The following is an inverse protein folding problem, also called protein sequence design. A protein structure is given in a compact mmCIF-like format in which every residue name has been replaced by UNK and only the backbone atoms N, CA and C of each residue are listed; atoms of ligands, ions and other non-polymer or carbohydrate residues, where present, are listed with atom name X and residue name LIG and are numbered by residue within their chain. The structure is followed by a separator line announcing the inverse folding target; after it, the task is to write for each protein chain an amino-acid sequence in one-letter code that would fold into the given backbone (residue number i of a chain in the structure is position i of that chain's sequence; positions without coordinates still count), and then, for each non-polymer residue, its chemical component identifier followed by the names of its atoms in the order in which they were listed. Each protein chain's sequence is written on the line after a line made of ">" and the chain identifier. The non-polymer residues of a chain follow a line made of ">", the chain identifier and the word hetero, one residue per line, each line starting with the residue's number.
data_IF_475519475990
#
_entry.id   IF_475519475990
#
_cell.length_a   1.000
_cell.length_b   1.000
_cell.length_c   1.000
_cell.angle_alpha   90.00
_cell.angle_beta   90.00
_cell.angle_gamma   90.00
#
_symmetry.space_group_name_H-M   'P 1'
#
loop_
_entity.id
_entity.type
_entity.pdbx_description
1 polymer ?
#
# COMPACT_ATOMS: atom_id res chain seq x y z
N UNK A 1 7.37 -32.66 -6.46
CA UNK A 1 6.81 -31.68 -7.29
C UNK A 1 6.41 -30.42 -6.44
N UNK A 2 7.14 -29.34 -6.72
CA UNK A 2 7.47 -28.49 -5.61
C UNK A 2 6.20 -27.63 -4.74
N UNK A 3 6.69 -28.29 -3.46
CA UNK A 3 6.33 -27.39 -2.10
C UNK A 3 6.93 -25.88 -2.12
N UNK A 4 6.29 -24.65 -2.54
CA UNK A 4 6.69 -23.31 -2.44
C UNK A 4 5.73 -22.71 -1.46
N UNK A 5 6.00 -23.02 -0.44
CA UNK A 5 5.35 -22.57 1.36
C UNK A 5 6.45 -22.03 1.75
N UNK A 6 6.67 -20.61 2.22
CA UNK A 6 7.69 -19.70 2.94
C UNK A 6 8.48 -19.36 2.83
N UNK A 7 8.49 -18.72 1.03
CA UNK A 7 9.22 -17.25 0.86
C UNK A 7 8.60 -16.22 1.96
N UNK A 8 9.58 -15.51 2.76
CA UNK A 8 8.57 -14.47 3.70
C UNK A 8 8.64 -13.51 2.74
N UNK A 9 6.97 -13.10 2.17
CA UNK A 9 7.16 -11.93 1.43
C UNK A 9 7.47 -10.98 1.99
N UNK A 10 8.62 -10.29 1.78
CA UNK A 10 8.83 -9.01 2.43
C UNK A 10 7.78 -7.86 2.26
N UNK A 11 6.58 -7.70 3.66
CA UNK A 11 5.16 -6.89 2.99
C UNK A 11 6.15 -5.30 2.94
N UNK A 12 5.76 -4.79 2.04
CA UNK A 12 6.01 -3.34 2.48
C UNK A 12 5.44 -2.45 2.63
N UNK A 13 5.08 -1.63 3.68
CA UNK A 13 4.17 -0.90 4.58
C UNK A 13 4.58 0.75 4.67
N UNK A 14 3.74 1.67 4.69
CA UNK A 14 3.42 2.89 4.45
C UNK A 14 3.00 3.33 5.75
N UNK A 15 2.86 4.55 6.41
CA UNK A 15 2.11 4.97 7.35
C UNK A 15 1.17 5.45 6.35
N UNK A 16 0.05 5.75 7.18
CA UNK A 16 -1.49 6.73 6.65
C UNK A 16 -0.77 8.12 6.42
N UNK A 17 -0.35 8.87 7.37
CA UNK A 17 -0.63 9.90 7.41
C UNK A 17 1.41 10.48 6.57
N UNK A 18 1.92 9.47 5.97
CA UNK A 18 2.99 9.34 4.68
C UNK A 18 2.33 10.21 3.31
N UNK A 19 3.09 11.05 3.00
CA UNK A 19 2.82 11.52 1.55
C UNK A 19 2.84 10.84 0.39
N UNK A 20 2.07 10.79 -0.87
CA UNK A 20 1.88 10.29 -1.79
C UNK A 20 3.03 10.17 -2.32
N UNK A 21 4.10 11.09 -2.15
CA UNK A 21 5.40 11.06 -2.91
C UNK A 21 6.44 9.99 -2.08
N UNK A 22 6.64 9.61 -0.71
CA UNK A 22 6.62 8.86 -0.03
C UNK A 22 6.51 7.49 -0.27
N UNK A 23 5.12 7.11 -0.54
CA UNK A 23 4.54 5.76 -0.72
C UNK A 23 5.18 5.56 -2.17
N UNK A 24 4.99 6.36 -3.61
CA UNK A 24 5.48 6.13 -5.06
C UNK A 24 6.94 5.95 -4.63
N UNK A 25 8.02 6.94 -4.05
CA UNK A 25 9.16 6.37 -3.77
C UNK A 25 9.30 4.96 -3.34
N UNK A 26 8.63 4.21 -2.49
CA UNK A 26 8.57 3.05 -2.08
C UNK A 26 8.38 2.23 -2.82
N UNK A 27 7.04 2.09 -3.89
CA UNK A 27 6.79 1.63 -4.51
C UNK A 27 7.80 0.65 -5.75
N UNK A 28 8.34 2.42 -6.43
CA UNK A 28 9.69 2.63 -6.75
C UNK A 28 11.11 1.98 -6.79
N UNK A 29 11.69 2.23 -4.89
CA UNK A 29 12.60 1.24 -4.34
C UNK A 29 12.50 0.08 -4.38
N UNK A 30 11.41 -0.36 -4.20
CA UNK A 30 10.95 -2.02 -3.65
C UNK A 30 10.90 -2.74 -4.83
N UNK A 31 10.33 -2.07 -6.47
CA UNK A 31 9.31 -3.00 -7.50
C UNK A 31 8.18 -3.55 -7.39
N UNK A 32 7.44 -2.80 -6.27
CA UNK A 32 5.92 -3.34 -6.34
C UNK A 32 4.71 -1.91 -6.37
N UNK A 33 3.69 -3.06 -6.99
CA UNK A 33 3.43 -2.19 -7.16
C UNK A 33 1.92 -1.60 -6.28
N UNK A 34 1.73 -2.08 -5.23
CA UNK A 34 0.88 -2.12 -3.99
C UNK A 34 2.06 -1.55 -2.67
N UNK A 35 1.41 -1.23 -1.98
CA UNK A 35 1.69 -0.65 -0.48
C UNK A 35 0.56 -1.02 0.59
N UNK A 36 0.73 -1.72 1.36
CA UNK A 36 0.08 -1.95 2.99
C UNK A 36 0.16 -0.52 4.09
N UNK A 37 -1.23 0.12 4.22
CA UNK A 37 -1.05 1.11 5.14
C UNK A 37 -1.73 0.95 6.37
N UNK A 38 -0.10 1.20 7.03
CA UNK A 38 -0.78 1.07 8.45
C UNK A 38 -1.05 2.33 9.25
N UNK A 39 -1.49 2.69 10.78
CA UNK A 39 -1.82 3.70 11.57
C UNK A 39 -0.50 3.30 12.41
N UNK A 40 -0.53 4.79 13.30
CA UNK A 40 0.36 5.11 14.36
C UNK A 40 0.75 3.87 15.24
N UNK A 41 -0.33 3.09 15.19
CA UNK A 41 -0.21 2.02 16.43
C UNK A 41 -0.11 0.64 16.01
N UNK A 42 0.85 0.77 14.46
CA UNK A 42 1.08 -0.30 13.75
C UNK A 42 -0.05 -1.37 13.34
N UNK A 43 -1.30 -0.83 13.25
CA UNK A 43 -1.93 -2.06 12.74
C UNK A 43 -2.49 -1.64 11.34
N UNK A 44 -3.04 -2.65 10.63
CA UNK A 44 -3.03 -3.03 9.19
C UNK A 44 -4.98 -1.61 8.97
N UNK A 45 -4.83 -0.55 8.41
CA UNK A 45 -5.74 0.15 8.19
C UNK A 45 -6.18 0.77 6.66
N UNK A 46 -5.60 -0.79 5.43
CA UNK A 46 -5.74 -0.28 4.11
C UNK A 46 -4.72 -0.55 3.27
N UNK A 47 -5.37 -0.61 2.30
CA UNK A 47 -3.81 -0.82 0.98
C UNK A 47 -4.09 0.58 0.07
N UNK A 48 -2.65 1.06 -0.58
CA UNK A 48 -2.77 1.60 -1.59
C UNK A 48 -1.81 1.33 -2.75
N UNK A 49 -2.72 1.39 -3.74
CA UNK A 49 -1.64 1.02 -5.13
C UNK A 49 -1.46 2.45 -6.40
N UNK A 50 -0.36 1.59 -6.68
CA UNK A 50 0.19 3.06 -8.24
C UNK A 50 -1.00 3.78 -9.12
N UNK A 51 -2.05 2.78 -8.93
CA UNK A 51 -3.69 3.26 -9.97
C UNK A 51 -4.11 4.04 -8.92
N UNK A 52 -4.15 4.12 -7.58
CA UNK A 52 -4.88 5.18 -6.52
C UNK A 52 -3.91 6.33 -6.91
N UNK A 53 -2.46 6.50 -6.87
CA UNK A 53 -1.82 7.32 -6.94
C UNK A 53 -1.80 8.09 -8.35
N UNK A 54 -1.72 7.28 -9.08
CA UNK A 54 -2.12 7.74 -10.48
C UNK A 54 -3.59 8.88 -11.09
N UNK A 55 -4.41 7.98 -10.41
CA UNK A 55 -5.68 8.59 -10.20
C UNK A 55 -5.56 9.95 -9.58
N UNK A 56 -5.46 10.17 -8.03
CA UNK A 56 -5.21 11.57 -7.79
C UNK A 56 -4.65 12.26 -7.98
N UNK A 57 -2.93 12.10 -8.87
CA UNK A 57 -2.34 12.64 -9.97
C UNK A 57 -2.87 13.27 -10.83
N UNK A 58 -3.91 12.59 -11.52
CA UNK A 58 -4.79 13.15 -12.40
C UNK A 58 -5.68 14.10 -12.11
N UNK A 59 -6.04 14.61 -10.81
CA UNK A 59 -7.27 14.80 -10.28
C UNK A 59 -6.40 16.37 -10.10
N UNK A 60 -5.36 16.45 -9.90
CA UNK A 60 -4.66 17.88 -9.32
C UNK A 60 -4.62 17.47 -8.31
N UNK A 61 -3.39 17.03 -7.58
CA UNK A 61 -2.82 17.21 -6.07
C UNK A 61 -1.59 17.63 -5.90
N UNK A 62 -1.47 18.08 -4.56
CA UNK A 62 0.25 18.17 -4.25
C UNK A 62 0.55 16.84 -3.74
N UNK A 63 1.20 15.72 -4.50
CA UNK A 63 1.93 14.58 -4.00
C UNK A 63 2.60 14.82 -2.66
N UNK A 64 3.37 16.27 -2.45
CA UNK A 64 4.00 15.74 -1.38
C UNK A 64 3.64 16.51 -0.06
N UNK A 65 2.52 17.02 -0.59
CA UNK A 65 1.47 17.36 0.78
C UNK A 65 0.13 16.32 1.08
N UNK A 66 -0.29 15.83 0.49
CA UNK A 66 -1.46 15.32 0.18
C UNK A 66 -0.93 13.73 0.95
N UNK A 67 -1.81 13.24 1.46
CA UNK A 67 -1.40 11.68 2.61
C UNK A 67 -1.97 10.87 2.52
N UNK A 68 -1.48 9.88 2.32
CA UNK A 68 -2.00 8.34 1.47
C UNK A 68 -3.13 7.65 2.33
N UNK A 69 -3.46 8.74 3.74
CA UNK A 69 -5.15 8.13 3.70
C UNK A 69 -6.30 8.69 2.84
N UNK A 70 -6.15 9.84 2.31
CA UNK A 70 -6.63 10.18 1.13
C UNK A 70 -7.22 9.31 0.02
N UNK A 71 -6.40 8.60 -0.34
CA UNK A 71 -6.19 7.78 -1.50
C UNK A 71 -6.56 6.22 -1.58
N UNK A 72 -5.90 5.77 -0.04
CA UNK A 72 -5.81 4.41 0.33
C UNK A 72 -7.33 3.77 0.23
N UNK A 73 -7.21 2.17 -0.26
CA UNK A 73 -8.82 2.10 0.06
C UNK A 73 -8.62 1.17 1.74
N UNK A 74 -9.44 1.46 2.53
CA UNK A 74 -9.51 1.31 4.14
C UNK A 74 -10.55 -0.08 4.01
N UNK A 75 -11.27 -0.23 3.07
CA UNK A 75 -12.36 -1.53 3.14
C UNK A 75 -11.36 -2.94 2.64
N UNK A 76 -10.69 -3.45 2.74
CA UNK A 76 -9.88 -4.33 2.23
C UNK A 76 -10.52 -5.20 2.76
N UNK A 77 -10.99 -6.63 1.67
CA UNK A 77 -11.11 -8.12 2.12
C UNK A 77 -10.16 -8.34 2.35
N UNK A 78 -9.65 -9.49 3.21
CA UNK A 78 -8.86 -9.91 3.54
C UNK A 78 -9.29 -11.97 3.44
N UNK A 79 -8.24 -12.80 2.58
CA UNK A 79 -8.99 -14.13 2.94
C UNK A 79 -7.75 -14.70 3.99
N UNK A 80 -8.19 -15.18 4.55
CA UNK A 80 -7.09 -16.47 5.58
C UNK A 80 -6.37 -17.43 4.70
N UNK A 81 -5.47 -17.61 4.53
CA UNK A 81 -4.30 -18.97 3.97
C UNK A 81 -4.92 -19.84 3.74
N UNK A 82 -6.02 -21.18 3.09
CA UNK A 82 -6.80 -22.26 3.33
C UNK A 82 -8.53 -21.81 2.80
N UNK A 83 -8.55 -20.28 2.43
CA UNK A 83 -9.96 -20.27 1.71
C UNK A 83 -10.10 -21.29 0.34
N UNK A 84 -10.67 -22.31 0.35
CA UNK A 84 -10.90 -22.78 -0.93
C UNK A 84 -11.30 -22.72 -2.37
#
# INVERSE_FOLDING_TARGET
>A
MHDSADRPATIVAVNRDDTIQKAAALMLSHNVGCLIVNNEDGDFVGVVSERDVARRVATGCDTARTSVAQIMTDHVISCPPGTP
#
